data_IF_717502122104
#
_entry.id   IF_717502122104
#
_cell.length_a   1.000
_cell.length_b   1.000
_cell.length_c   1.000
_cell.angle_alpha   90.00
_cell.angle_beta   90.00
_cell.angle_gamma   90.00
#
_symmetry.space_group_name_H-M   'P 1'
#
loop_
_entity.id
_entity.type
_entity.pdbx_description
1 polymer ?
#
# COMPACT_ATOMS: atom_id res chain seq x y z
N UNK A 1 1.30 -3.48 -7.40
CA UNK A 1 2.23 -5.10 -6.70
C UNK A 1 1.20 -4.89 -5.07
N UNK A 2 0.48 -5.71 -4.35
CA UNK A 2 -0.66 -5.88 -3.67
C UNK A 2 -0.03 -7.02 -2.51
N UNK A 3 1.32 -7.34 -2.77
CA UNK A 3 2.28 -7.73 -1.51
C UNK A 3 3.39 -7.26 -0.73
N UNK A 4 3.48 -5.99 -0.76
CA UNK A 4 4.37 -5.36 0.11
C UNK A 4 3.99 -5.46 1.57
N UNK A 5 2.64 -5.57 1.77
CA UNK A 5 2.52 -5.80 3.54
C UNK A 5 3.06 -7.52 3.88
N UNK A 6 3.16 -7.94 3.20
CA UNK A 6 3.87 -9.16 3.76
C UNK A 6 5.41 -9.24 3.45
N UNK A 7 6.20 -8.39 3.35
CA UNK A 7 7.27 -7.64 3.90
C UNK A 7 7.28 -7.18 4.85
N UNK A 8 7.89 -7.85 6.71
CA UNK A 8 7.42 -7.26 7.42
C UNK A 8 9.06 -7.05 8.36
N UNK A 9 9.48 -6.12 8.31
CA UNK A 9 8.92 -4.47 7.83
C UNK A 9 9.10 -4.21 6.79
N UNK A 10 8.04 -3.83 6.18
CA UNK A 10 8.31 -3.17 4.98
C UNK A 10 8.72 -2.01 4.12
N UNK A 11 9.56 -1.14 5.10
CA UNK A 11 10.80 -0.77 4.38
C UNK A 11 12.39 -1.02 3.33
N UNK A 12 12.41 -2.22 4.07
CA UNK A 12 13.98 -2.77 3.18
C UNK A 12 13.41 -3.29 1.78
N UNK A 13 12.29 -3.77 1.63
CA UNK A 13 11.53 -3.83 0.23
C UNK A 13 11.18 -2.73 -0.40
N UNK A 14 10.78 -2.08 -0.06
CA UNK A 14 10.44 -0.82 -0.55
C UNK A 14 11.39 0.02 -0.89
N UNK A 15 12.82 0.21 -0.28
CA UNK A 15 14.00 0.70 -0.74
C UNK A 15 14.53 -0.27 -1.73
N UNK A 16 14.59 -1.37 -1.86
CA UNK A 16 15.42 -2.27 -2.86
C UNK A 16 14.24 -1.61 -4.72
N UNK A 17 12.99 -1.59 -3.98
CA UNK A 17 11.85 -0.83 -5.36
C UNK A 17 12.65 0.39 -5.95
N UNK A 18 12.84 1.15 -4.72
CA UNK A 18 13.21 3.12 -5.40
C UNK A 18 14.72 2.71 -5.70
N UNK A 19 15.57 1.82 -5.21
CA UNK A 19 16.86 1.46 -5.76
C UNK A 19 16.88 0.96 -7.39
N UNK A 20 16.28 0.12 -7.76
CA UNK A 20 15.43 -0.41 -9.05
C UNK A 20 14.89 0.52 -9.97
N UNK A 21 14.40 1.38 -9.79
CA UNK A 21 13.70 2.39 -10.34
C UNK A 21 15.01 3.56 -10.99
N UNK A 22 14.47 4.04 -12.20
CA UNK A 22 15.53 4.94 -13.26
C UNK A 22 14.51 6.82 -12.39
N UNK A 23 15.53 7.34 -12.42
CA UNK A 23 14.92 8.72 -11.97
C UNK A 23 13.89 8.84 -13.44
N UNK A 24 12.46 9.47 -13.09
CA UNK A 24 11.38 9.87 -13.37
C UNK A 24 10.38 8.31 -12.97
N UNK A 25 11.12 7.25 -12.63
CA UNK A 25 10.25 6.00 -12.63
C UNK A 25 9.16 6.23 -11.79
N UNK A 26 8.48 5.66 -12.00
CA UNK A 26 6.68 5.35 -11.03
C UNK A 26 6.73 4.01 -10.18
N UNK A 27 6.01 3.79 -9.21
CA UNK A 27 5.79 2.55 -8.59
C UNK A 27 4.35 2.60 -8.08
N UNK A 28 3.54 2.01 -8.83
CA UNK A 28 1.72 1.86 -8.61
C UNK A 28 2.33 0.71 -7.40
N UNK A 29 2.05 1.25 -6.25
CA UNK A 29 1.81 -0.24 -4.77
C UNK A 29 0.19 0.01 -4.55
N UNK A 30 -0.90 -0.96 -4.84
CA UNK A 30 -1.95 -1.03 -4.47
C UNK A 30 -2.55 -1.88 -3.22
N UNK A 31 -2.86 -1.60 -2.52
CA UNK A 31 -3.30 -2.32 -1.16
C UNK A 31 -4.88 -2.55 -0.63
N UNK A 32 -5.24 -3.65 -0.38
CA UNK A 32 -6.73 -3.35 0.14
C UNK A 32 -6.49 -4.04 1.37
N UNK A 33 -5.39 -4.23 2.35
CA UNK A 33 -4.78 -4.32 3.79
C UNK A 33 -4.21 -2.89 4.16
N UNK A 34 -5.35 -1.94 4.95
CA UNK A 34 -4.54 -0.96 5.55
C UNK A 34 -5.82 -0.31 6.69
N UNK A 35 -5.20 0.04 7.51
CA UNK A 35 -6.10 0.45 8.85
C UNK A 35 -7.49 1.24 8.66
N UNK A 36 -7.44 2.02 7.52
CA UNK A 36 -8.71 2.95 7.56
C UNK A 36 -10.07 2.18 7.03
N UNK A 37 -9.88 0.75 6.13
CA UNK A 37 -10.63 -0.28 5.68
C UNK A 37 -10.51 -1.28 6.66
N UNK A 38 -11.55 -0.88 8.05
CA UNK A 38 -12.06 -2.07 9.07
C UNK A 38 -12.22 -2.69 9.11
N UNK A 39 -13.05 -3.26 7.56
CA UNK A 39 -13.93 -4.39 7.20
C UNK A 39 -12.30 -5.43 6.99
N UNK A 40 -11.29 -5.03 6.54
CA UNK A 40 -9.92 -5.66 5.93
C UNK A 40 -8.98 -6.39 7.63
N UNK A 41 -9.32 -5.39 8.24
CA UNK A 41 -8.34 -5.35 9.56
C UNK A 41 -8.48 -7.09 10.11
N UNK A 42 -9.29 -7.83 9.95
CA UNK A 42 -9.28 -9.23 10.46
C UNK A 42 -8.17 -10.21 9.34
N UNK A 43 -8.25 -9.74 8.45
CA UNK A 43 -7.26 -10.88 8.03
C UNK A 43 -5.73 -11.39 8.48
N UNK A 44 -5.33 -10.08 9.49
CA UNK A 44 -4.41 -10.84 10.26
C UNK A 44 -4.59 -11.86 10.84
N UNK A 45 -5.75 -11.98 11.79
CA UNK A 45 -6.21 -13.38 12.29
C UNK A 45 -6.23 -14.90 11.21
N UNK A 46 -6.65 -14.44 10.10
CA UNK A 46 -7.06 -15.82 9.31
C UNK A 46 -5.96 -16.42 8.85
N UNK A 47 -5.02 -15.15 8.40
CA UNK A 47 -3.72 -15.33 6.78
C UNK A 47 -2.94 -16.30 8.07
N UNK A 48 -2.87 -16.27 9.37
CA UNK A 48 -1.26 -16.96 9.88
C UNK A 48 0.27 -16.59 9.15
N UNK A 49 0.44 -15.35 8.65
CA UNK A 49 1.49 -15.37 8.14
C UNK A 49 1.77 -13.72 8.71
N UNK A 50 2.73 -13.12 8.95
CA UNK A 50 3.02 -11.66 9.42
C UNK A 50 2.40 -10.95 8.35
N UNK A 51 2.23 -9.23 8.76
CA UNK A 51 1.41 -8.78 8.13
C UNK A 51 1.36 -7.51 8.70
N UNK A 52 1.99 -6.57 8.03
CA UNK A 52 2.57 -4.96 8.11
C UNK A 52 0.76 -4.00 8.07
N UNK A 53 -0.01 -3.88 9.11
CA UNK A 53 -1.13 -3.23 9.09
C UNK A 53 -1.10 -1.70 9.29
N UNK A 54 -0.64 -0.82 8.50
CA UNK A 54 -0.72 0.44 8.39
C UNK A 54 -1.71 1.40 7.66
N UNK A 55 -2.31 3.01 8.42
CA UNK A 55 -2.67 3.65 7.73
C UNK A 55 -2.69 4.32 6.39
N UNK A 56 -3.15 4.93 5.51
CA UNK A 56 -3.04 5.55 4.76
C UNK A 56 -1.91 6.08 4.80
N UNK A 57 -2.13 7.15 5.98
CA UNK A 57 -0.90 8.20 6.08
C UNK A 57 0.40 7.58 6.13
N UNK A 58 0.33 6.73 7.36
CA UNK A 58 1.60 5.57 7.37
C UNK A 58 2.24 5.43 6.30
N UNK A 59 1.31 4.78 5.30
CA UNK A 59 1.69 4.60 4.11
C UNK A 59 2.63 5.39 3.17
N UNK A 60 1.75 6.46 3.57
CA UNK A 60 2.16 7.87 2.83
C UNK A 60 3.89 8.32 3.22
N UNK A 61 3.73 7.94 4.15
CA UNK A 61 5.18 8.32 5.44
C UNK A 61 6.20 7.72 4.86
N UNK A 62 5.76 6.74 4.98
CA UNK A 62 7.26 5.04 4.89
C UNK A 62 7.54 5.50 3.34
N UNK A 63 6.71 5.57 2.14
CA UNK A 63 6.63 6.05 0.85
C UNK A 63 8.01 7.34 0.36
N UNK A 64 7.70 8.77 1.53
CA UNK A 64 7.92 9.37 1.26
C UNK A 64 9.43 9.73 2.71
N UNK A 65 9.52 8.85 3.46
CA UNK A 65 10.85 8.27 3.89
C UNK A 65 12.09 7.81 3.15
N UNK A 66 11.45 6.74 2.06
CA UNK A 66 12.65 6.33 1.41
C UNK A 66 12.95 7.23 0.08
N UNK A 67 12.18 8.04 -0.23
CA UNK A 67 12.90 9.11 -0.97
C UNK A 67 11.95 9.32 -2.06
N UNK A 68 10.52 8.56 -2.23
CA UNK A 68 9.68 8.52 -3.32
C UNK A 68 8.87 9.78 -3.13
N UNK A 69 8.43 10.92 -3.88
CA UNK A 69 7.36 11.91 -4.09
C UNK A 69 6.29 11.50 -4.40
N UNK A 70 5.37 11.89 -3.21
CA UNK A 70 4.21 10.42 -2.92
C UNK A 70 2.72 10.83 -3.14
N UNK A 71 1.97 10.22 -3.90
CA UNK A 71 0.83 10.82 -3.81
C UNK A 71 -0.29 9.60 -3.49
N UNK A 72 -1.42 9.23 -3.35
CA UNK A 72 -2.35 8.23 -2.87
C UNK A 72 -3.70 8.69 -3.60
N UNK A 73 -4.17 7.03 -4.24
CA UNK A 73 -5.86 7.41 -5.19
C UNK A 73 -6.44 6.27 -4.30
N UNK A 74 -7.61 6.41 -3.98
CA UNK A 74 -8.35 5.12 -3.71
C UNK A 74 -9.26 4.73 -5.12
N UNK A 75 -9.57 3.62 -5.19
CA UNK A 75 -10.36 3.22 -6.15
C UNK A 75 -11.20 2.40 -5.66
N UNK A 76 -12.28 2.71 -5.84
CA UNK A 76 -13.76 1.71 -5.35
C UNK A 76 -14.64 1.08 -6.45
N UNK A 77 -14.97 0.17 -6.22
CA UNK A 77 -15.91 -1.22 -6.92
C UNK A 77 -17.14 -1.15 -6.55
N UNK A 78 -18.40 -0.18 -7.01
CA UNK A 78 -19.78 0.11 -6.01
C UNK A 78 -20.40 -0.83 -6.89
N UNK A 79 -19.91 -1.88 -7.52
CA UNK A 79 -21.37 -2.92 -7.77
C UNK A 79 -20.54 -3.90 -7.26
N UNK A 80 -20.07 -4.00 -6.75
CA UNK A 80 -19.02 -4.79 -5.66
C UNK A 80 -19.97 -5.97 -4.42
N UNK A 81 -19.75 -7.17 -4.64
CA UNK A 81 -20.66 -7.96 -3.92
C UNK A 81 -19.90 -7.69 -2.35
N UNK A 82 -18.86 -7.42 -2.05
CA UNK A 82 -17.76 -7.16 -1.23
C UNK A 82 -17.87 -5.75 -0.54
N UNK A 83 -18.46 -5.98 0.86
CA UNK A 83 -18.50 -4.04 1.18
C UNK A 83 -17.59 -3.07 1.14
N UNK A 84 -16.22 -3.83 1.76
CA UNK A 84 -14.87 -3.15 1.30
C UNK A 84 -14.41 -2.57 0.22
N UNK A 85 -14.90 -3.71 -0.84
CA UNK A 85 -14.52 -3.13 -2.09
C UNK A 85 -15.34 -1.75 -2.75
N UNK A 86 -16.75 -1.84 -2.30
CA UNK A 86 -17.19 -0.78 -2.51
C UNK A 86 -17.15 0.29 -1.53
N UNK A 87 -17.11 0.13 -0.02
CA UNK A 87 -16.71 1.38 0.31
C UNK A 87 -15.20 2.61 0.80
N UNK A 88 -14.79 1.20 0.70
CA UNK A 88 -13.42 1.40 1.22
C UNK A 88 -12.35 1.35 -0.04
N UNK A 89 -12.48 0.09 -0.91
CA UNK A 89 -11.34 0.07 -1.71
C UNK A 89 -10.08 -0.19 -1.71
N UNK A 90 -9.63 -0.36 -3.16
CA UNK A 90 -7.65 -0.33 -3.32
C UNK A 90 -7.29 0.91 -2.84
N UNK A 91 -6.16 1.32 -1.99
CA UNK A 91 -5.20 1.93 -1.49
C UNK A 91 -4.18 2.04 -2.59
N UNK A 92 -4.58 2.97 -3.63
CA UNK A 92 -2.96 3.38 -4.59
C UNK A 92 -1.97 4.26 -4.04
N UNK A 93 -1.11 3.60 -3.36
CA UNK A 93 0.75 4.48 -2.93
C UNK A 93 1.28 4.67 -3.97
N UNK A 94 1.06 5.70 -5.19
CA UNK A 94 1.94 6.24 -6.02
C UNK A 94 3.19 7.06 -5.65
N UNK A 95 4.55 6.55 -5.86
CA UNK A 95 6.02 6.69 -5.48
C UNK A 95 6.31 7.06 -6.80
N UNK A 96 6.96 8.47 -7.19
CA UNK A 96 7.62 8.95 -8.27
C UNK A 96 9.35 9.26 -7.85
N UNK A 97 10.09 8.29 -8.23
CA UNK A 97 11.80 8.77 -8.12
C UNK A 97 12.18 9.75 -8.88
N UNK A 98 12.32 11.11 -8.56
CA UNK A 98 12.23 12.48 -9.12
C UNK A 98 13.96 12.51 -10.08
N UNK A 99 14.70 12.19 -8.63
CA UNK A 99 16.07 11.53 -9.05
C UNK A 99 16.85 10.19 -8.37
#
# INVERSE_FOLDING_TARGET
>A
MESLYYSVPMEPALAKVFKMLRAGGLFYCGTDFYSDNHLTKRWTKVMKVPMDLRSKTEWKKMFRKIGFETSTKQIKDPKNKAKWKREFGTLFVIGQKIN
#
